data_IF_528366636518
#
_entry.id   IF_528366636518
#
_cell.length_a   1.000
_cell.length_b   1.000
_cell.length_c   1.000
_cell.angle_alpha   90.00
_cell.angle_beta   90.00
_cell.angle_gamma   90.00
#
_symmetry.space_group_name_H-M   'P 1'
#
loop_
_entity.id
_entity.type
_entity.pdbx_description
1 polymer ?
#
# COMPACT_ATOMS: atom_id res chain seq x y z
N UNK A 1 16.19 12.90 9.66
CA UNK A 1 15.06 12.18 9.45
C UNK A 1 14.53 12.39 7.69
N UNK A 2 15.34 11.41 7.23
CA UNK A 2 14.81 11.29 5.78
C UNK A 2 13.15 10.90 5.68
N UNK A 3 12.66 11.60 5.49
CA UNK A 3 10.97 11.15 4.89
C UNK A 3 11.30 10.54 3.57
N UNK A 4 11.28 9.36 3.79
CA UNK A 4 11.55 8.47 2.05
C UNK A 4 10.14 8.67 1.78
N UNK A 5 9.42 9.86 1.10
CA UNK A 5 8.59 9.87 0.20
C UNK A 5 8.04 9.35 -0.94
N UNK A 6 7.09 8.40 -0.44
CA UNK A 6 6.99 7.66 -2.07
C UNK A 6 5.96 8.46 -2.80
N UNK A 7 6.96 8.75 -4.34
CA UNK A 7 6.10 9.95 -5.10
C UNK A 7 4.86 9.08 -5.47
N UNK A 8 3.75 10.01 -5.77
CA UNK A 8 2.58 9.68 -6.10
C UNK A 8 2.42 10.70 -7.48
N UNK A 9 1.87 10.01 -8.92
CA UNK A 9 1.07 10.75 -9.96
C UNK A 9 -0.17 10.72 -9.95
N UNK A 10 -0.18 12.54 -9.15
CA UNK A 10 -1.75 12.74 -9.42
C UNK A 10 -2.68 12.55 -10.39
N UNK A 11 -2.74 12.64 -11.54
CA UNK A 11 -3.31 12.92 -12.75
C UNK A 11 -3.04 11.29 -12.92
N UNK A 12 -2.81 10.59 -13.04
CA UNK A 12 -2.88 8.49 -13.55
C UNK A 12 -3.96 8.14 -12.09
N UNK A 13 -3.70 8.95 -10.79
CA UNK A 13 -4.32 8.08 -10.06
C UNK A 13 -5.60 9.26 -9.87
N UNK A 14 -5.90 10.71 -10.57
CA UNK A 14 -7.22 10.71 -10.37
C UNK A 14 -8.04 10.14 -11.92
N UNK A 15 -7.26 9.45 -12.81
CA UNK A 15 -7.48 8.98 -13.97
C UNK A 15 -8.15 7.48 -13.86
N UNK A 16 -7.44 6.73 -12.79
CA UNK A 16 -7.68 5.40 -12.33
C UNK A 16 -8.35 5.42 -11.47
N UNK A 17 -9.35 6.28 -10.48
CA UNK A 17 -9.67 6.23 -9.72
C UNK A 17 -10.75 7.49 -9.85
N UNK A 18 -12.63 6.47 -9.11
CA UNK A 18 -13.78 7.64 -9.93
C UNK A 18 -13.54 8.81 -8.40
N UNK A 19 -12.41 9.18 -7.45
CA UNK A 19 -12.62 9.92 -6.62
C UNK A 19 -11.99 11.75 -7.03
N UNK A 20 -12.43 12.42 -6.66
CA UNK A 20 -12.98 13.53 -6.58
C UNK A 20 -11.65 14.09 -6.39
N UNK A 21 -10.58 15.16 -7.24
CA UNK A 21 -9.74 15.65 -6.72
C UNK A 21 -8.71 16.26 -5.93
N UNK A 22 -10.20 16.86 -5.57
CA UNK A 22 -9.94 17.61 -4.22
C UNK A 22 -9.78 16.58 -2.61
N UNK A 23 -10.55 15.19 -3.17
CA UNK A 23 -10.17 14.15 -2.13
C UNK A 23 -8.94 13.36 -2.48
N UNK A 24 -8.71 13.29 -3.74
CA UNK A 24 -6.95 13.01 -4.15
C UNK A 24 -6.00 13.66 -3.14
N UNK A 25 -6.18 15.41 -2.78
CA UNK A 25 -5.12 15.67 -2.51
C UNK A 25 -5.45 15.58 -0.81
N UNK A 26 -6.39 15.50 -0.51
CA UNK A 26 -6.58 15.15 1.13
C UNK A 26 -5.68 13.51 1.00
N UNK A 27 -6.08 12.80 0.62
CA UNK A 27 -6.13 11.23 0.92
C UNK A 27 -4.26 11.40 0.38
N UNK A 28 -3.64 11.89 -0.56
CA UNK A 28 -2.42 11.84 -1.18
C UNK A 28 -1.49 12.72 0.00
N UNK A 29 -1.95 13.57 1.45
CA UNK A 29 -1.41 14.41 1.68
C UNK A 29 -0.83 13.67 2.95
N UNK A 30 -1.29 12.55 3.18
CA UNK A 30 -0.97 11.18 4.30
C UNK A 30 0.01 10.52 3.88
N UNK A 31 1.32 10.54 4.05
CA UNK A 31 2.30 9.68 3.79
C UNK A 31 2.88 8.16 3.95
N UNK A 32 1.54 7.98 5.05
CA UNK A 32 1.59 6.92 4.96
C UNK A 32 0.14 6.44 4.28
N UNK A 33 -0.37 6.92 3.63
CA UNK A 33 -1.24 6.42 2.94
C UNK A 33 -0.84 6.31 1.25
N UNK A 34 0.20 7.34 0.96
CA UNK A 34 1.34 7.21 -0.26
C UNK A 34 1.99 5.93 -0.04
N UNK A 35 2.65 5.63 0.58
CA UNK A 35 3.86 3.91 1.00
C UNK A 35 2.92 2.99 1.02
N UNK A 36 1.48 2.89 1.43
CA UNK A 36 0.87 1.81 1.31
C UNK A 36 0.37 1.55 0.06
N UNK A 37 -0.32 2.53 -0.65
CA UNK A 37 -0.44 2.66 -2.04
C UNK A 37 0.73 2.10 -3.08
N UNK A 38 1.63 2.57 -2.74
CA UNK A 38 3.05 2.37 -3.63
C UNK A 38 3.52 0.32 -3.52
N UNK A 39 3.23 0.19 -1.88
CA UNK A 39 3.43 -1.19 -1.41
C UNK A 39 2.52 -2.14 -2.52
N UNK A 40 1.37 -1.72 -2.40
CA UNK A 40 0.37 -2.82 -2.46
C UNK A 40 -0.04 -2.35 -4.21
N UNK A 41 0.58 -1.64 -5.13
CA UNK A 41 0.58 -1.31 -6.70
C UNK A 41 1.68 -2.27 -6.87
N UNK A 42 2.56 -2.74 -6.20
CA UNK A 42 3.93 -3.75 -6.33
C UNK A 42 3.25 -5.13 -6.42
N UNK A 43 2.51 -5.39 -5.75
CA UNK A 43 1.80 -6.92 -5.57
C UNK A 43 0.65 -7.43 -6.29
N UNK A 44 1.17 -8.67 -7.23
CA UNK A 44 0.44 -9.44 -7.46
C UNK A 44 -0.49 -10.30 -6.62
N UNK A 45 -1.85 -9.71 -6.46
CA UNK A 45 -2.75 -10.41 -5.41
C UNK A 45 -3.04 -10.04 -4.26
N UNK A 46 -3.89 -10.67 -3.46
CA UNK A 46 -4.33 -10.45 -2.19
C UNK A 46 -3.69 -10.77 -1.37
N UNK A 47 -3.19 -10.09 -0.49
CA UNK A 47 -1.81 -9.78 0.85
C UNK A 47 -2.56 -9.39 2.40
N UNK A 48 -1.86 -9.91 3.00
CA UNK A 48 -2.23 -9.52 4.24
C UNK A 48 -1.52 -8.38 4.88
N UNK A 49 -2.66 -7.68 6.03
CA UNK A 49 -2.52 -6.67 6.94
C UNK A 49 -1.16 -6.61 7.84
N UNK A 50 -1.11 -7.65 8.07
CA UNK A 50 0.21 -8.17 8.66
C UNK A 50 2.04 -8.19 8.05
N UNK A 51 1.35 -8.21 6.97
CA UNK A 51 2.83 -8.39 5.70
C UNK A 51 2.87 -6.52 5.50
N UNK A 52 1.91 -6.05 5.05
CA UNK A 52 1.45 -4.52 4.49
C UNK A 52 2.22 -3.97 5.41
N UNK A 53 1.98 -4.53 6.92
CA UNK A 53 2.66 -3.58 8.51
C UNK A 53 3.84 -3.47 8.45
N UNK A 54 4.67 -4.87 8.11
CA UNK A 54 5.94 -5.44 8.22
C UNK A 54 6.59 -3.98 7.19
N UNK A 55 6.27 -4.19 5.94
CA UNK A 55 7.10 -3.82 4.48
C UNK A 55 6.88 -1.99 5.30
N UNK A 56 5.71 -1.41 5.86
CA UNK A 56 5.55 0.05 5.58
C UNK A 56 6.19 0.35 6.69
N UNK A 57 6.33 -0.79 7.77
CA UNK A 57 7.01 0.15 8.96
C UNK A 57 8.62 -0.05 8.88
N UNK A 58 8.93 -0.50 8.00
CA UNK A 58 10.74 -0.53 7.59
C UNK A 58 10.94 0.99 7.19
N UNK A 59 9.89 1.68 5.71
CA UNK A 59 9.89 2.76 5.57
C UNK A 59 9.66 3.63 6.58
N UNK A 60 9.31 4.16 7.69
CA UNK A 60 9.21 5.55 8.11
C UNK A 60 9.15 5.26 10.03
N UNK A 61 10.41 4.33 9.95
CA UNK A 61 10.85 4.08 11.05
C UNK A 61 9.80 3.73 12.28
N UNK A 62 8.64 3.87 11.74
CA UNK A 62 7.67 3.57 13.33
C UNK A 62 7.40 2.40 13.70
N UNK A 63 6.91 2.25 15.26
CA UNK A 63 7.00 1.02 15.94
C UNK A 63 5.59 0.34 14.88
N UNK A 64 5.95 -0.97 14.71
CA UNK A 64 5.07 -1.74 13.79
C UNK A 64 3.55 -1.92 14.66
N UNK A 65 3.34 -2.12 15.81
CA UNK A 65 2.02 -1.93 16.92
C UNK A 65 1.48 -0.26 15.92
N UNK A 66 2.11 0.47 16.10
CA UNK A 66 1.57 2.11 15.54
C UNK A 66 1.05 1.94 13.87
N UNK A 67 2.17 1.28 12.75
CA UNK A 67 1.84 0.87 11.51
C UNK A 67 0.27 0.43 11.74
N UNK A 68 0.42 -0.55 12.21
CA UNK A 68 -0.81 -1.24 12.22
C UNK A 68 -2.10 -1.10 12.81
N UNK A 69 -2.22 -0.05 13.63
CA UNK A 69 -2.99 0.77 14.16
C UNK A 69 -3.71 1.86 13.09
N UNK A 70 -2.41 2.28 12.67
CA UNK A 70 -3.10 3.56 11.59
C UNK A 70 -3.57 2.47 10.39
N UNK A 71 -2.84 1.77 9.61
CA UNK A 71 -3.31 1.01 8.65
C UNK A 71 -5.11 0.30 8.52
N UNK A 72 -5.35 -0.60 9.55
CA UNK A 72 -6.47 -0.96 10.38
C UNK A 72 -7.58 -0.17 10.33
N UNK A 73 -7.38 1.14 11.14
CA UNK A 73 -8.15 1.84 11.42
C UNK A 73 -8.27 3.42 10.88
N UNK A 74 -7.80 3.52 9.96
CA UNK A 74 -7.56 5.07 8.85
C UNK A 74 -7.13 4.66 7.49
N UNK A 75 -6.09 4.18 7.08
CA UNK A 75 -5.61 3.81 5.81
C UNK A 75 -6.38 2.83 5.04
N UNK A 76 -6.60 1.98 5.43
CA UNK A 76 -7.44 0.51 4.87
C UNK A 76 -8.81 0.90 4.31
N UNK A 77 -9.74 1.29 5.52
CA UNK A 77 -11.32 1.56 5.69
C UNK A 77 -10.97 2.53 4.37
N UNK A 78 -10.43 3.77 4.74
CA UNK A 78 -10.62 5.09 3.85
C UNK A 78 -10.26 4.58 2.24
N UNK A 79 -9.30 3.67 2.06
CA UNK A 79 -9.21 3.87 0.41
C UNK A 79 -10.10 2.35 -0.35
N UNK A 80 -10.84 2.19 0.95
CA UNK A 80 -12.20 0.63 0.63
C UNK A 80 -13.47 1.69 0.35
N UNK A 81 -12.98 3.11 1.18
CA UNK A 81 -14.71 3.58 0.82
C UNK A 81 -14.62 4.15 -0.51
N UNK A 82 -13.46 4.76 -0.74
CA UNK A 82 -12.87 4.90 -2.39
C UNK A 82 -12.97 4.21 -3.49
N UNK A 83 -13.10 2.87 -2.99
CA UNK A 83 -13.07 1.92 -3.73
C UNK A 83 -11.97 1.66 -4.44
N UNK A 84 -10.66 2.36 -4.06
CA UNK A 84 -9.85 1.92 -4.47
C UNK A 84 -9.10 0.37 -4.09
N UNK A 85 -9.16 -0.14 -3.36
CA UNK A 85 -8.87 -1.80 -3.08
C UNK A 85 -10.39 -2.03 -2.18
N UNK A 86 -10.18 -3.44 -2.07
CA UNK A 86 -10.42 -4.43 -1.11
C UNK A 86 -10.50 -4.69 0.19
N UNK A 87 -10.85 -4.30 1.59
CA UNK A 87 -10.71 -4.81 2.66
C UNK A 87 -11.69 -5.27 3.62
N UNK A 88 -11.11 -6.85 3.51
CA UNK A 88 -11.81 -7.40 4.33
C UNK A 88 -11.07 -7.22 5.87
N UNK A 89 -11.43 -6.52 6.83
CA UNK A 89 -11.42 -6.74 8.56
C UNK A 89 -11.26 -8.07 9.15
N UNK A 90 -12.25 -8.63 8.92
CA UNK A 90 -12.38 -10.18 8.96
C UNK A 90 -11.21 -11.21 9.24
N UNK A 91 -10.99 -10.91 7.93
CA UNK A 91 -9.29 -11.69 8.01
C UNK A 91 -7.98 -11.35 7.58
N UNK A 92 -8.65 -9.96 7.74
CA UNK A 92 -7.32 -9.31 7.15
C UNK A 92 -6.31 -9.22 6.12
N UNK A 93 -7.04 -9.45 5.15
CA UNK A 93 -6.90 -9.78 3.09
C UNK A 93 -7.38 -8.70 3.01
N UNK A 94 -6.77 -8.08 2.21
CA UNK A 94 -6.46 -6.68 1.25
C UNK A 94 -6.06 -7.00 0.04
N UNK A 95 -6.85 -6.82 -0.82
CA UNK A 95 -6.88 -7.16 -2.45
C UNK A 95 -7.08 -5.24 -3.18
N UNK A 96 -5.73 -5.45 -3.89
CA UNK A 96 -5.64 -4.29 -5.23
C UNK A 96 -5.87 -5.07 -6.58
N UNK A 97 -7.39 -4.95 -7.16
CA UNK A 97 -7.18 -5.18 -8.66
C UNK A 97 -6.05 -4.71 -9.67
N UNK A 98 -6.42 -3.15 -9.85
CA UNK A 98 -6.07 -2.56 -10.57
C UNK A 98 -4.47 -1.27 -9.86
N UNK A 99 -2.84 -1.33 -10.22
CA UNK A 99 -2.32 -0.63 -9.73
C UNK A 99 -2.48 0.56 -9.95
N UNK A 100 -3.02 1.39 -8.97
CA UNK A 100 -3.73 2.87 -8.98
C UNK A 100 -2.16 3.98 -9.42
N UNK A 101 -0.93 3.39 -8.65
CA UNK A 101 0.44 4.03 -8.64
C UNK A 101 1.14 3.68 -9.78
N UNK A 102 2.01 4.12 -10.68
CA UNK A 102 3.10 3.58 -10.90
C UNK A 102 4.30 3.61 -10.65
N UNK A 103 4.92 2.30 -10.36
CA UNK A 103 6.12 1.91 -9.91
C UNK A 103 7.51 2.22 -10.84
N UNK A 104 7.89 3.40 -10.39
CA UNK A 104 9.15 3.75 -11.15
C UNK A 104 10.19 4.12 -9.60
N UNK A 105 10.64 3.34 -8.77
CA UNK A 105 11.48 3.56 -7.98
C UNK A 105 12.37 2.31 -7.70
N UNK A 106 13.58 2.80 -7.81
CA UNK A 106 14.96 1.91 -7.85
C UNK A 106 15.46 1.04 -7.04
N UNK A 107 14.54 1.36 -5.53
CA UNK A 107 14.86 0.69 -4.65
C UNK A 107 13.62 -0.87 -4.31
N UNK A 108 13.04 -0.82 -5.24
CA UNK A 108 11.16 -1.57 -5.03
C UNK A 108 11.52 -3.28 -5.37
N UNK A 109 12.83 -3.26 -6.50
CA UNK A 109 13.30 -4.52 -7.06
C UNK A 109 13.75 -5.93 -5.30
N UNK A 110 14.52 -4.11 -4.40
CA UNK A 110 14.81 -5.37 -3.49
C UNK A 110 13.88 -5.69 -2.40
N UNK A 111 12.65 -5.32 -2.35
CA UNK A 111 11.80 -5.62 -1.25
C UNK A 111 10.56 -6.84 -2.25
N UNK A 112 10.47 -7.04 -3.17
CA UNK A 112 9.82 -7.65 -3.45
C UNK A 112 10.97 -8.79 -3.83
N UNK A 113 12.05 -8.94 -4.02
CA UNK A 113 13.09 -9.92 -4.08
C UNK A 113 12.89 -11.23 -3.04
N UNK A 114 11.73 -10.80 -2.17
CA UNK A 114 12.07 -11.17 -0.44
C UNK A 114 10.88 -12.38 -0.74
N UNK A 115 9.72 -12.34 -1.69
CA UNK A 115 8.28 -12.92 -1.32
C UNK A 115 8.82 -13.89 -2.28
N UNK A 116 9.52 -14.30 -3.27
CA UNK A 116 9.41 -15.35 -4.62
C UNK A 116 10.47 -16.67 -4.06
N UNK A 117 11.05 -16.46 -3.10
CA UNK A 117 11.75 -17.53 -2.09
C UNK A 117 10.71 -18.06 -1.17
N UNK A 118 10.14 -19.30 -1.14
CA UNK A 118 9.28 -20.07 -0.36
C UNK A 118 8.06 -20.50 -0.54
N UNK A 119 8.44 -21.12 -1.83
CA UNK A 119 7.67 -21.92 -3.08
C UNK A 119 7.49 -23.56 -3.46
N UNK A 120 8.46 -23.93 -3.41
CA UNK A 120 8.35 -24.90 -4.15
C UNK A 120 9.87 -26.08 -3.67
N UNK A 121 8.97 -26.80 -2.57
CA UNK A 121 9.28 -28.33 -2.79
C UNK A 121 8.08 -29.44 -2.43
N UNK A 122 7.69 -29.73 -3.56
CA UNK A 122 6.78 -31.31 -4.02
C UNK A 122 7.78 -32.13 -4.63
N UNK A 123 8.80 -32.72 -3.13
CA UNK A 123 9.43 -34.37 -4.46
C UNK A 123 9.49 -35.13 -2.91
#
# INVERSE_FOLDING_TARGET
MSSHTAPVDVERFVRLTDVPLDDVYALLANARLRVTLHVLSACEGPVSVDWITEVTSQWDDDPRETVKTELVHNVLPKLDDYQILEYDARSGIVRMDDPVVAFEHPQSESLLVSVTDEGESFA
#
